data_IF_473935670216
#
_entry.id   IF_473935670216
#
_cell.length_a   1.000
_cell.length_b   1.000
_cell.length_c   1.000
_cell.angle_alpha   90.00
_cell.angle_beta   90.00
_cell.angle_gamma   90.00
#
_symmetry.space_group_name_H-M   'P 1'
#
loop_
_entity.id
_entity.type
_entity.pdbx_description
1 polymer ?
#
# COMPACT_ATOMS: atom_id res chain seq x y z
N UNK A 1 11.91 -23.30 35.06
CA UNK A 1 10.72 -22.75 34.50
C UNK A 1 10.24 -21.56 34.60
N UNK A 2 10.85 -21.01 36.45
CA UNK A 2 10.95 -19.63 36.80
C UNK A 2 11.81 -18.62 35.77
N UNK A 3 12.85 -18.71 35.51
CA UNK A 3 13.69 -18.12 35.09
C UNK A 3 13.13 -16.69 33.73
N UNK A 4 12.27 -17.72 32.93
CA UNK A 4 12.08 -17.19 31.74
C UNK A 4 10.82 -16.53 31.73
N UNK A 5 9.97 -16.73 32.96
CA UNK A 5 8.79 -15.44 33.04
C UNK A 5 9.29 -14.03 33.35
N UNK A 6 10.44 -13.79 34.28
CA UNK A 6 10.81 -12.97 34.99
C UNK A 6 11.65 -11.92 33.15
N UNK A 7 12.44 -12.73 32.58
CA UNK A 7 12.82 -11.86 31.22
C UNK A 7 11.72 -11.38 30.71
N UNK A 8 10.58 -12.39 29.97
CA UNK A 8 9.23 -11.33 29.69
C UNK A 8 8.92 -10.53 30.40
N UNK A 9 8.94 -10.30 31.61
CA UNK A 9 7.56 -9.42 31.86
C UNK A 9 8.67 -8.08 32.16
N UNK A 10 10.22 -8.54 32.77
CA UNK A 10 10.85 -6.83 31.98
C UNK A 10 10.74 -6.59 30.91
N UNK A 11 10.92 -7.14 29.86
CA UNK A 11 10.83 -6.78 28.56
C UNK A 11 10.06 -6.38 28.11
N UNK A 12 8.82 -6.64 28.73
CA UNK A 12 6.81 -6.00 28.75
C UNK A 12 6.93 -4.76 29.13
N UNK A 13 7.53 -4.78 30.35
CA UNK A 13 7.67 -3.62 31.19
C UNK A 13 8.72 -2.41 30.73
N UNK A 14 9.42 -2.81 30.15
CA UNK A 14 10.71 -1.94 29.10
C UNK A 14 9.71 -1.51 28.20
N UNK A 15 9.13 -2.48 27.34
CA UNK A 15 8.45 -2.22 26.30
C UNK A 15 7.23 -0.83 26.64
N UNK A 16 6.59 -1.32 27.59
CA UNK A 16 5.31 -0.39 28.04
C UNK A 16 5.73 1.07 28.16
N UNK A 17 7.40 1.13 28.87
CA UNK A 17 7.15 2.58 29.72
C UNK A 17 8.38 2.98 28.61
N UNK A 18 8.61 2.43 27.60
CA UNK A 18 9.43 3.14 25.80
C UNK A 18 8.73 3.63 25.03
N UNK A 19 6.73 2.55 24.90
CA UNK A 19 5.85 3.03 24.65
C UNK A 19 5.23 4.49 24.99
N UNK A 20 4.82 4.13 26.00
CA UNK A 20 5.01 5.13 26.80
C UNK A 20 5.12 6.94 26.69
N UNK A 21 6.70 6.31 26.85
CA UNK A 21 7.50 7.74 26.75
C UNK A 21 7.46 8.61 25.01
N UNK A 22 7.70 7.25 24.03
CA UNK A 22 7.79 7.73 22.74
C UNK A 22 5.87 8.07 22.15
N UNK A 23 5.05 7.67 23.16
CA UNK A 23 4.03 8.08 22.20
C UNK A 23 4.00 9.40 23.15
N UNK A 24 3.95 9.49 24.60
CA UNK A 24 3.79 11.18 25.41
C UNK A 24 4.32 12.23 24.33
N UNK A 25 5.92 11.99 24.05
CA UNK A 25 6.92 12.50 22.97
C UNK A 25 6.37 13.07 21.71
N UNK A 26 5.51 12.19 21.24
CA UNK A 26 4.75 12.37 19.82
C UNK A 26 3.84 13.35 20.28
N UNK A 27 2.59 12.90 21.04
CA UNK A 27 1.50 13.99 21.45
C UNK A 27 1.85 15.33 21.95
N UNK A 28 3.24 15.31 22.37
CA UNK A 28 3.31 16.99 23.23
C UNK A 28 4.35 17.44 21.97
N UNK A 29 4.73 16.76 21.19
CA UNK A 29 5.68 17.20 20.02
C UNK A 29 4.82 18.09 18.54
N UNK A 30 3.82 17.14 18.87
CA UNK A 30 2.09 17.87 17.85
C UNK A 30 1.56 18.60 18.04
N UNK A 31 1.29 18.71 19.74
CA UNK A 31 0.58 19.77 20.20
C UNK A 31 0.68 21.12 20.92
N UNK A 32 2.35 20.83 20.78
CA UNK A 32 3.34 22.15 20.80
C UNK A 32 3.91 23.18 19.28
N UNK A 33 3.58 21.97 18.33
CA UNK A 33 4.37 22.48 17.02
C UNK A 33 3.27 22.40 16.16
N UNK A 34 2.17 23.45 16.05
CA UNK A 34 0.96 23.48 14.97
C UNK A 34 1.38 23.52 13.70
N UNK A 35 2.86 24.16 13.52
CA UNK A 35 3.42 24.47 11.92
C UNK A 35 3.71 23.53 11.33
N UNK A 36 4.44 22.52 12.20
CA UNK A 36 4.55 20.90 11.81
C UNK A 36 3.86 19.66 11.29
N UNK A 37 2.31 20.01 12.07
CA UNK A 37 1.73 19.56 11.13
C UNK A 37 1.36 19.00 9.91
N UNK A 38 1.15 20.03 8.84
CA UNK A 38 0.93 20.11 7.66
C UNK A 38 1.68 19.42 7.18
N UNK A 39 3.24 19.24 7.62
CA UNK A 39 4.54 18.77 6.85
C UNK A 39 3.89 17.27 7.00
N UNK A 40 3.92 16.89 8.29
CA UNK A 40 3.56 15.23 8.32
C UNK A 40 2.44 14.83 7.53
N UNK A 41 1.66 15.32 7.39
CA UNK A 41 -0.15 15.13 6.85
C UNK A 41 0.90 14.65 4.90
N UNK A 42 1.08 16.24 4.52
CA UNK A 42 1.66 15.45 3.19
C UNK A 42 2.53 14.58 2.86
N UNK A 43 3.88 14.27 4.14
CA UNK A 43 4.80 13.24 4.29
C UNK A 43 4.14 11.92 3.66
N UNK A 44 2.89 11.59 5.28
CA UNK A 44 2.49 10.20 5.21
C UNK A 44 1.13 10.41 3.79
N UNK A 45 0.37 11.25 3.45
CA UNK A 45 -0.15 11.01 2.33
C UNK A 45 1.02 10.62 1.50
N UNK A 46 1.88 11.02 0.97
CA UNK A 46 2.51 11.05 -0.37
C UNK A 46 3.23 9.36 0.12
N UNK A 47 3.60 8.72 1.21
CA UNK A 47 4.20 7.60 1.05
C UNK A 47 3.50 6.82 1.27
N UNK A 48 2.01 6.85 1.62
CA UNK A 48 0.70 5.69 1.49
C UNK A 48 0.27 5.89 -0.23
N UNK A 49 0.70 6.92 -0.44
CA UNK A 49 -0.11 7.35 -2.43
C UNK A 49 0.85 6.30 -3.18
N UNK A 50 2.43 6.80 -2.48
CA UNK A 50 3.22 5.85 -3.48
C UNK A 50 3.55 4.46 -2.90
N UNK A 51 3.29 3.36 -1.61
CA UNK A 51 2.76 2.42 -1.47
C UNK A 51 1.43 1.48 -1.95
N UNK A 52 0.31 2.09 -2.50
CA UNK A 52 -0.53 2.31 -2.81
C UNK A 52 -0.35 2.19 -4.56
N UNK A 53 0.14 2.41 -5.03
CA UNK A 53 0.58 2.77 -6.53
C UNK A 53 1.68 1.38 -6.86
N UNK A 54 2.27 0.74 -6.03
CA UNK A 54 3.24 -0.01 -5.91
C UNK A 54 2.62 -1.09 -5.88
N UNK A 55 1.71 -1.12 -4.98
CA UNK A 55 0.71 -2.26 -5.03
C UNK A 55 -0.52 -2.86 -5.85
N UNK A 56 -0.76 -1.55 -6.26
CA UNK A 56 -1.68 -1.52 -7.78
C UNK A 56 -0.63 -2.04 -9.08
N UNK A 57 0.65 -1.47 -9.13
CA UNK A 57 1.25 -2.26 -10.21
C UNK A 57 1.61 -3.58 -9.81
N UNK A 58 1.92 -4.14 -8.57
CA UNK A 58 2.36 -5.62 -8.29
C UNK A 58 1.18 -6.63 -8.75
N UNK A 59 0.05 -6.07 -8.27
CA UNK A 59 -1.27 -6.69 -8.60
C UNK A 59 -1.95 -6.71 -10.04
N UNK A 60 -1.09 -6.08 -10.35
CA UNK A 60 -1.90 -5.44 -12.21
C UNK A 60 -2.27 -6.90 -12.74
N UNK A 61 -3.33 -6.83 -13.53
CA UNK A 61 -3.68 -8.18 -14.56
C UNK A 61 -1.89 -8.14 -16.09
N UNK A 62 -1.64 -7.35 -15.88
CA UNK A 62 -0.55 -6.94 -16.60
C UNK A 62 0.57 -7.66 -16.02
N UNK A 63 0.63 -7.43 -15.38
CA UNK A 63 1.81 -8.03 -14.08
C UNK A 63 2.41 -9.52 -13.97
N UNK A 64 3.22 -9.90 -14.63
CA UNK A 64 3.34 -11.28 -14.72
C UNK A 64 3.84 -12.16 -13.44
N UNK A 65 4.03 -10.65 -12.20
CA UNK A 65 5.11 -11.20 -11.31
C UNK A 65 4.64 -12.71 -10.51
N UNK A 66 2.94 -12.41 -10.34
CA UNK A 66 2.41 -14.04 -9.87
C UNK A 66 1.72 -15.11 -10.30
N UNK A 67 1.96 -15.02 -11.87
CA UNK A 67 1.80 -15.87 -12.76
C UNK A 67 2.27 -16.20 -13.91
N UNK A 68 3.96 -16.67 -13.73
CA UNK A 68 4.96 -16.82 -14.30
C UNK A 68 4.87 -18.13 -15.19
N UNK A 69 4.25 -18.81 -15.16
CA UNK A 69 4.08 -20.29 -15.59
C UNK A 69 2.60 -20.43 -16.51
N UNK A 70 1.35 -20.10 -15.81
CA UNK A 70 0.09 -20.82 -16.66
C UNK A 70 -0.25 -19.84 -17.77
N UNK A 71 0.61 -18.51 -18.02
CA UNK A 71 -0.14 -17.19 -18.88
C UNK A 71 1.11 -16.44 -19.31
N UNK A 72 1.76 -17.40 -20.25
CA UNK A 72 2.99 -16.80 -21.41
C UNK A 72 2.39 -15.40 -22.03
N UNK A 73 1.82 -14.85 -22.62
CA UNK A 73 0.78 -14.00 -22.94
C UNK A 73 -0.23 -13.16 -22.10
N UNK A 74 0.53 -12.70 -21.19
CA UNK A 74 -0.62 -11.62 -20.25
C UNK A 74 -1.39 -10.86 -20.66
N UNK A 75 -1.14 -10.00 -22.14
CA UNK A 75 -1.99 -8.91 -22.55
C UNK A 75 -2.85 -9.79 -23.52
N UNK A 76 -2.84 -11.07 -23.93
CA UNK A 76 -4.29 -12.16 -24.52
C UNK A 76 -5.18 -12.41 -23.20
N UNK A 77 -5.34 -12.36 -22.09
CA UNK A 77 -6.36 -12.35 -21.16
C UNK A 77 -7.39 -10.74 -21.07
N UNK A 78 -6.65 -9.70 -21.38
CA UNK A 78 -7.28 -8.44 -21.27
C UNK A 78 -8.20 -8.18 -22.12
N UNK A 79 -9.24 -8.12 -21.73
CA UNK A 79 -10.81 -7.87 -22.18
C UNK A 79 -10.53 -6.19 -22.86
N UNK A 80 -11.03 -6.02 -23.79
CA UNK A 80 -10.99 -4.69 -25.10
C UNK A 80 -11.68 -3.58 -23.69
N UNK A 81 -12.94 -3.95 -23.00
CA UNK A 81 -13.64 -3.31 -22.12
C UNK A 81 -12.66 -2.68 -20.88
N UNK A 82 -11.31 -3.59 -20.71
CA UNK A 82 -10.91 -3.47 -19.49
C UNK A 82 -10.07 -1.83 -19.38
N UNK A 83 -10.97 -0.90 -18.46
CA UNK A 83 -9.93 0.23 -18.38
C UNK A 83 -8.61 0.05 -17.64
N UNK A 84 -7.71 0.32 -18.25
CA UNK A 84 -5.95 0.14 -17.64
C UNK A 84 -5.69 1.82 -16.87
N UNK A 85 -6.52 2.97 -17.14
CA UNK A 85 -6.17 4.05 -16.93
C UNK A 85 -6.94 3.92 -15.29
N UNK A 86 -6.45 4.82 -14.33
CA UNK A 86 -7.29 5.30 -13.49
C UNK A 86 -8.93 6.23 -13.60
N UNK A 87 -8.78 6.48 -15.10
CA UNK A 87 -9.91 7.56 -15.19
C UNK A 87 -9.88 7.49 -16.74
N UNK A 88 -10.83 7.20 -17.10
CA UNK A 88 -10.79 7.17 -18.70
C UNK A 88 -11.94 8.93 -18.72
N UNK A 89 -11.57 9.68 -19.49
CA UNK A 89 -11.51 11.15 -19.81
C UNK A 89 -12.91 11.22 -21.03
N UNK A 90 -12.06 10.50 -21.94
CA UNK A 90 -12.90 10.90 -23.17
C UNK A 90 -13.07 9.56 -23.81
N UNK A 91 -12.85 8.03 -23.45
CA UNK A 91 -12.80 6.96 -23.85
C UNK A 91 -14.24 6.21 -23.38
N UNK A 92 -14.86 5.50 -24.32
CA UNK A 92 -16.34 4.85 -23.45
C UNK A 92 -15.98 3.09 -23.67
N UNK A 93 -15.41 2.80 -22.84
CA UNK A 93 -14.61 1.62 -23.00
C UNK A 93 -15.72 0.51 -23.15
N UNK A 94 -17.15 0.62 -22.30
CA UNK A 94 -18.40 -0.06 -22.39
C UNK A 94 -18.68 -0.58 -23.86
N UNK A 95 -18.31 0.57 -24.62
CA UNK A 95 -18.89 0.12 -26.26
C UNK A 95 -17.64 -0.70 -27.18
N UNK A 96 -16.59 -0.63 -26.89
CA UNK A 96 -15.37 -1.07 -27.46
C UNK A 96 -15.39 -2.57 -27.65
N UNK A 97 -15.41 -2.97 -28.92
CA UNK A 97 -15.59 -4.31 -29.60
C UNK A 97 -14.07 -4.84 -29.95
N UNK A 98 -13.56 -6.06 -29.66
CA UNK A 98 -12.47 -6.43 -30.27
C UNK A 98 -12.69 -6.49 -31.73
N UNK A 99 -12.04 -6.24 -32.53
CA UNK A 99 -11.83 -5.82 -34.13
C UNK A 99 -11.29 -7.02 -34.80
N UNK A 100 -10.51 -8.18 -33.59
CA UNK A 100 -10.04 -9.41 -34.30
C UNK A 100 -9.62 -10.74 -33.92
N UNK A 101 -9.20 -11.84 -34.52
CA UNK A 101 -9.45 -13.29 -34.10
C UNK A 101 -8.92 -13.44 -32.28
N UNK A 102 -9.26 -14.23 -31.76
CA UNK A 102 -9.53 -14.44 -30.26
C UNK A 102 -7.75 -15.43 -30.65
N UNK A 103 -6.67 -15.24 -30.26
CA UNK A 103 -5.60 -15.76 -29.89
C UNK A 103 -5.17 -16.63 -28.54
#
# INVERSE_FOLDING_TARGET
MLSLSLTGIVLRRRCLHTQSCSSFLFHHVLAHSTQLIPQFFFITLGLTGAALYLIRLARGPHVILWDKNNNPEPWNKLDPTYQYKFVAVNTDYKSLKKEGPDF
#
